data_IF_017252368100
#
_entry.id   IF_017252368100
#
_cell.length_a   1.000
_cell.length_b   1.000
_cell.length_c   1.000
_cell.angle_alpha   90.00
_cell.angle_beta   90.00
_cell.angle_gamma   90.00
#
_symmetry.space_group_name_H-M   'P 1'
#
loop_
_entity.id
_entity.type
_entity.pdbx_description
1 polymer ?
#
# COMPACT_ATOMS: atom_id res chain seq x y z
N UNK A 1 12.67 35.50 8.43
CA UNK A 1 11.47 34.90 8.10
C UNK A 1 11.89 33.64 9.08
N UNK A 2 10.35 32.73 8.93
CA UNK A 2 10.28 31.54 9.59
C UNK A 2 10.77 30.74 8.66
N UNK A 3 11.54 29.55 8.96
CA UNK A 3 11.91 28.61 8.66
C UNK A 3 10.81 28.09 7.71
N UNK A 4 10.66 27.88 5.95
CA UNK A 4 9.40 27.47 5.54
C UNK A 4 9.53 25.94 6.32
N UNK A 5 8.09 25.83 7.03
CA UNK A 5 8.02 24.54 7.55
C UNK A 5 8.34 23.20 6.36
N UNK A 6 9.20 22.63 6.43
CA UNK A 6 9.46 21.20 6.10
C UNK A 6 8.28 19.92 6.14
N UNK A 7 7.65 19.56 5.43
CA UNK A 7 6.44 18.84 5.46
C UNK A 7 6.60 17.31 4.94
N UNK A 8 7.94 17.64 4.26
CA UNK A 8 8.00 16.06 3.77
C UNK A 8 9.08 15.85 3.53
N UNK A 9 9.54 14.50 3.55
CA UNK A 9 10.48 13.33 4.13
C UNK A 9 10.75 12.39 3.59
N UNK A 10 11.80 12.66 2.88
CA UNK A 10 12.14 11.59 1.60
C UNK A 10 13.15 10.29 2.39
N UNK A 11 13.02 9.38 1.44
CA UNK A 11 13.64 8.20 1.70
C UNK A 11 13.87 6.94 0.72
N UNK A 12 15.08 6.60 0.61
CA UNK A 12 15.13 5.02 -0.64
C UNK A 12 16.60 5.35 -0.46
N UNK A 13 17.45 4.81 -1.69
CA UNK A 13 18.64 4.46 -2.43
C UNK A 13 19.45 4.55 -1.28
N UNK A 14 19.42 3.91 0.06
CA UNK A 14 20.25 3.70 1.27
C UNK A 14 20.62 5.58 1.85
N UNK A 15 19.30 6.21 1.58
CA UNK A 15 19.43 7.64 2.17
C UNK A 15 17.97 8.08 2.70
N UNK A 16 18.24 8.52 3.63
CA UNK A 16 16.76 9.12 4.46
C UNK A 16 16.76 10.38 5.01
N UNK A 17 16.30 11.38 5.17
CA UNK A 17 16.14 12.57 5.64
C UNK A 17 15.53 12.86 6.87
N UNK A 18 14.94 11.63 7.28
CA UNK A 18 14.04 11.36 8.79
C UNK A 18 15.06 10.20 9.54
N UNK A 19 15.01 9.82 10.69
CA UNK A 19 15.63 8.95 11.78
C UNK A 19 14.48 8.28 12.51
N UNK A 20 14.66 7.31 13.05
CA UNK A 20 14.20 6.27 14.25
C UNK A 20 13.45 7.36 15.40
N UNK A 21 14.33 8.15 15.78
CA UNK A 21 13.47 9.17 17.09
C UNK A 21 13.02 9.82 16.16
N UNK A 22 12.57 10.39 14.81
CA UNK A 22 11.57 11.05 14.74
C UNK A 22 10.20 10.89 14.33
N UNK A 23 9.64 9.55 15.01
CA UNK A 23 8.35 9.10 15.52
C UNK A 23 6.89 10.11 15.52
N UNK A 24 7.12 11.12 16.46
CA UNK A 24 6.46 12.18 16.53
C UNK A 24 5.92 12.81 15.33
N UNK A 25 7.03 13.05 14.56
CA UNK A 25 6.96 13.92 13.23
C UNK A 25 6.52 12.93 12.13
N UNK A 26 7.12 11.95 11.91
CA UNK A 26 7.12 10.55 10.88
C UNK A 26 5.90 9.90 11.43
N UNK A 27 5.20 9.51 12.34
CA UNK A 27 4.46 8.46 12.42
C UNK A 27 5.72 7.17 12.84
N UNK A 28 5.06 6.13 13.26
CA UNK A 28 6.01 4.74 13.39
C UNK A 28 6.15 4.40 12.01
N UNK A 29 5.39 4.35 10.82
CA UNK A 29 6.33 3.66 9.92
C UNK A 29 6.84 4.71 9.12
N UNK A 30 6.85 6.33 8.90
CA UNK A 30 8.15 6.73 8.42
C UNK A 30 8.77 7.16 9.09
N UNK A 31 9.24 6.93 10.31
CA UNK A 31 10.56 6.76 11.49
C UNK A 31 11.32 5.43 10.57
N UNK A 32 10.49 4.56 10.86
CA UNK A 32 11.15 2.95 10.83
C UNK A 32 11.54 2.63 8.89
N UNK A 33 10.70 3.51 8.02
CA UNK A 33 10.98 2.94 6.73
C UNK A 33 12.30 3.92 6.82
N UNK A 34 12.72 5.45 7.24
CA UNK A 34 13.84 6.26 7.19
C UNK A 34 15.00 5.42 7.52
N UNK A 35 14.93 4.71 8.64
CA UNK A 35 16.19 4.53 9.73
C UNK A 35 16.37 2.70 8.95
N UNK A 36 15.28 2.11 8.31
CA UNK A 36 15.84 1.20 7.45
C UNK A 36 16.54 1.46 6.15
N UNK A 37 15.78 2.32 5.27
CA UNK A 37 16.39 2.88 4.12
C UNK A 37 18.31 3.65 4.48
N UNK A 38 18.20 3.97 5.55
CA UNK A 38 19.39 4.52 6.08
C UNK A 38 20.57 3.87 6.56
N UNK A 39 20.19 2.34 7.31
CA UNK A 39 20.62 1.41 7.31
C UNK A 39 21.22 0.23 6.03
N UNK A 40 20.58 0.85 4.99
CA UNK A 40 21.11 0.33 3.55
C UNK A 40 20.12 -1.25 3.42
N UNK A 41 19.13 -0.74 4.04
CA UNK A 41 18.14 -2.85 3.61
C UNK A 41 17.93 -1.71 2.25
N UNK A 42 17.08 -2.76 1.57
CA UNK A 42 16.45 -2.28 0.19
C UNK A 42 14.60 -2.29 0.77
N UNK A 43 14.61 -0.83 1.00
CA UNK A 43 13.25 -0.24 1.30
C UNK A 43 13.06 0.03 -0.11
N UNK A 44 12.12 0.23 -0.56
CA UNK A 44 10.96 1.28 -1.66
C UNK A 44 11.28 2.40 -1.61
N UNK A 45 11.62 3.20 -2.77
CA UNK A 45 11.90 4.53 -2.02
C UNK A 45 10.21 5.37 -2.28
N UNK A 46 10.05 6.33 -1.10
CA UNK A 46 9.28 6.83 -0.82
C UNK A 46 9.37 8.43 -0.42
N UNK A 47 8.28 8.84 0.42
CA UNK A 47 8.64 10.13 1.62
C UNK A 47 7.34 10.15 2.45
N UNK A 48 7.39 10.56 3.54
CA UNK A 48 6.66 10.79 4.75
C UNK A 48 6.09 12.31 4.41
N UNK A 49 4.78 12.78 4.59
CA UNK A 49 3.89 13.86 4.70
C UNK A 49 4.01 13.97 6.52
N UNK A 50 4.46 14.89 7.22
CA UNK A 50 4.18 15.22 8.47
C UNK A 50 2.85 14.90 9.25
N UNK A 51 2.87 14.35 10.41
CA UNK A 51 1.62 13.98 11.40
C UNK A 51 1.45 15.98 11.64
N UNK A 52 2.39 16.90 12.06
CA UNK A 52 2.13 18.17 11.79
C UNK A 52 1.29 18.68 10.96
N UNK A 53 1.35 18.05 9.65
CA UNK A 53 0.62 18.77 8.11
C UNK A 53 -1.27 18.09 9.17
N UNK A 54 -1.23 16.92 9.39
CA UNK A 54 -2.44 16.57 9.55
C UNK A 54 -3.13 17.77 10.69
N UNK A 55 -2.50 17.95 11.41
CA UNK A 55 -2.81 19.06 12.30
C UNK A 55 -3.24 20.59 11.60
N UNK A 56 -2.22 20.83 10.96
CA UNK A 56 -2.46 22.46 10.25
C UNK A 56 -3.60 22.07 9.29
N UNK A 57 -3.62 20.92 8.71
CA UNK A 57 -4.95 20.73 7.64
C UNK A 57 -6.30 20.96 8.15
N UNK A 58 -6.45 20.35 9.49
CA UNK A 58 -7.62 20.48 10.25
C UNK A 58 -7.49 21.69 10.94
N UNK A 59 -6.54 22.74 11.43
CA UNK A 59 -6.59 24.05 12.03
C UNK A 59 -6.68 24.77 10.77
N UNK A 60 -7.20 24.64 9.31
CA UNK A 60 -7.23 25.46 8.61
C UNK A 60 -8.27 25.12 7.49
N UNK A 61 -9.29 24.20 7.83
CA UNK A 61 -10.33 24.00 6.97
C UNK A 61 -10.30 22.56 6.16
N UNK A 62 -9.39 21.95 6.39
CA UNK A 62 -8.66 21.01 5.91
C UNK A 62 -8.08 21.48 4.28
N UNK A 63 -7.79 22.77 4.06
CA UNK A 63 -6.93 23.34 3.23
C UNK A 63 -5.39 23.06 3.45
N UNK A 64 -4.63 22.81 2.68
CA UNK A 64 -3.40 22.72 2.36
C UNK A 64 -2.41 23.87 2.78
N UNK A 65 -1.48 23.74 3.22
CA UNK A 65 -0.42 24.90 3.31
C UNK A 65 0.34 25.17 1.61
N UNK A 66 0.63 26.53 0.96
CA UNK A 66 0.93 26.66 -0.19
C UNK A 66 1.85 26.05 -0.82
N UNK A 67 2.80 25.91 0.00
CA UNK A 67 4.12 25.37 -0.48
C UNK A 67 4.34 23.43 -0.17
N UNK A 68 3.38 23.17 0.18
CA UNK A 68 3.08 21.57 0.51
C UNK A 68 3.24 20.65 -1.09
N UNK A 69 2.44 21.29 -1.94
CA UNK A 69 2.44 20.99 -3.54
C UNK A 69 3.64 20.86 -4.14
N UNK A 70 4.80 21.51 -3.74
CA UNK A 70 6.10 21.52 -4.38
C UNK A 70 7.05 20.75 -3.85
N UNK A 71 6.70 20.56 -1.92
CA UNK A 71 7.69 19.53 -1.63
C UNK A 71 6.97 18.28 -2.19
N UNK A 72 6.14 17.84 -2.91
CA UNK A 72 5.48 16.81 -2.72
C UNK A 72 6.03 16.25 -4.46
N UNK A 73 5.57 17.00 -4.99
CA UNK A 73 6.30 17.47 -6.53
C UNK A 73 7.54 16.80 -6.66
N UNK A 74 8.91 17.43 -5.55
CA UNK A 74 9.75 17.36 -5.58
C UNK A 74 10.23 15.90 -5.32
N UNK A 75 9.38 15.47 -4.20
CA UNK A 75 9.70 14.05 -3.33
C UNK A 75 9.22 13.11 -4.45
N UNK A 76 8.18 13.21 -5.17
CA UNK A 76 7.75 12.36 -6.18
C UNK A 76 8.81 12.25 -7.35
N UNK A 77 8.86 13.32 -7.65
CA UNK A 77 10.17 13.17 -9.27
C UNK A 77 11.59 12.32 -8.53
N UNK A 78 12.09 13.03 -6.94
CA UNK A 78 12.72 11.80 -6.63
C UNK A 78 12.86 10.47 -6.63
N UNK A 79 12.00 9.59 -5.93
CA UNK A 79 11.41 8.91 -6.32
C UNK A 79 11.05 8.27 -7.47
N UNK A 80 10.65 8.73 -8.56
CA UNK A 80 10.87 8.42 -9.82
C UNK A 80 12.34 8.30 -10.40
N UNK A 81 13.36 8.94 -10.36
CA UNK A 81 14.64 8.93 -10.71
C UNK A 81 15.80 8.02 -9.97
N UNK A 82 14.84 7.37 -8.80
CA UNK A 82 15.27 6.41 -7.89
C UNK A 82 14.90 4.94 -9.05
N UNK A 83 13.38 4.65 -9.37
CA UNK A 83 12.64 3.83 -9.72
C UNK A 83 13.22 3.40 -10.62
N UNK A 84 13.44 4.75 -11.62
CA UNK A 84 13.49 4.74 -13.55
C UNK A 84 11.88 4.57 -14.01
N UNK A 85 10.94 4.94 -13.24
CA UNK A 85 9.42 4.99 -13.83
C UNK A 85 9.04 5.99 -13.77
N UNK A 86 7.97 6.33 -14.38
CA UNK A 86 7.57 7.71 -13.99
C UNK A 86 5.55 7.37 -13.48
N UNK A 87 5.27 8.55 -12.72
CA UNK A 87 4.08 8.49 -12.10
C UNK A 87 3.05 8.84 -13.32
N UNK A 88 1.87 8.15 -13.49
CA UNK A 88 0.93 8.38 -14.86
C UNK A 88 1.76 8.17 -16.18
N UNK A 89 2.89 8.05 -16.29
CA UNK A 89 3.88 7.61 -17.45
C UNK A 89 2.58 6.03 -18.23
N UNK A 90 2.51 5.89 -20.02
CA UNK A 90 1.68 5.24 -20.18
C UNK A 90 2.48 3.90 -20.91
N UNK A 91 3.73 3.42 -20.51
CA UNK A 91 4.49 2.82 -20.79
C UNK A 91 4.98 2.22 -19.69
N UNK A 92 5.52 3.25 -18.71
CA UNK A 92 6.39 2.36 -17.71
C UNK A 92 5.99 3.30 -16.19
N UNK A 93 4.91 3.06 -15.82
CA UNK A 93 3.97 3.70 -15.13
C UNK A 93 4.88 2.94 -13.70
N UNK A 94 5.08 3.82 -13.10
CA UNK A 94 5.30 4.30 -11.50
C UNK A 94 3.95 3.77 -10.41
N UNK A 95 4.26 2.99 -9.81
CA UNK A 95 3.02 2.86 -8.80
C UNK A 95 3.07 3.34 -7.68
N UNK A 96 2.57 3.96 -6.72
CA UNK A 96 2.69 4.19 -5.04
C UNK A 96 1.64 3.77 -4.24
N UNK A 97 1.85 3.43 -3.03
CA UNK A 97 1.08 3.71 -2.09
C UNK A 97 0.82 4.76 -1.33
N UNK A 98 -0.40 5.01 -1.05
CA UNK A 98 -0.27 6.06 0.66
C UNK A 98 -1.37 5.35 1.65
N UNK A 99 -0.57 5.69 2.37
CA UNK A 99 -0.79 4.86 3.98
C UNK A 99 0.04 5.55 4.84
N UNK A 100 -1.36 5.84 6.02
CA UNK A 100 -1.57 6.43 7.07
C UNK A 100 -0.27 5.66 8.25
N UNK A 101 1.00 6.87 8.98
CA UNK A 101 1.68 6.56 9.83
C UNK A 101 1.41 7.23 10.96
N UNK A 102 0.56 7.17 12.33
CA UNK A 102 0.43 7.51 13.35
C UNK A 102 1.50 7.00 14.20
N UNK A 103 1.29 7.87 15.49
CA UNK A 103 2.66 7.76 16.28
C UNK A 103 3.02 6.32 16.97
N UNK A 104 1.11 5.93 17.21
CA UNK A 104 1.61 4.29 17.82
C UNK A 104 0.88 3.58 16.54
N UNK A 105 0.97 2.62 16.72
CA UNK A 105 0.36 1.47 16.11
C UNK A 105 -1.21 1.52 16.37
N UNK A 106 -1.91 1.61 14.83
CA UNK A 106 -3.76 1.59 15.06
C UNK A 106 -3.75 0.15 14.18
N UNK A 107 -3.45 -0.93 14.16
CA UNK A 107 -4.01 -1.65 13.17
C UNK A 107 -5.46 -1.17 12.78
N UNK A 108 -5.57 -1.75 11.29
CA UNK A 108 -7.03 -1.39 10.88
C UNK A 108 -7.79 -0.44 11.19
N UNK A 109 -7.59 0.96 11.93
CA UNK A 109 -8.28 1.72 12.03
C UNK A 109 -7.93 3.17 11.22
N UNK A 110 -7.12 3.05 10.39
CA UNK A 110 -6.99 4.01 9.49
C UNK A 110 -6.73 3.27 7.81
N UNK A 111 -6.54 4.66 6.79
CA UNK A 111 -7.34 4.02 5.46
C UNK A 111 -6.05 4.06 4.53
N UNK A 112 -5.64 3.33 3.88
CA UNK A 112 -4.55 2.93 3.03
C UNK A 112 -5.10 2.71 0.99
N UNK A 113 -3.90 3.30 0.64
CA UNK A 113 -4.06 3.18 -1.12
C UNK A 113 -3.48 2.86 -1.46
N UNK A 114 -3.76 1.49 -2.17
CA UNK A 114 -2.72 0.74 -3.16
C UNK A 114 -2.77 0.52 -4.55
N UNK A 115 -1.88 0.90 -5.25
CA UNK A 115 -1.74 0.99 -6.54
C UNK A 115 -1.77 1.66 -7.58
N UNK A 116 -1.80 3.34 -6.62
CA UNK A 116 -2.00 4.62 -7.34
C UNK A 116 -1.29 4.73 -8.20
N UNK A 117 -1.98 5.11 -9.26
CA UNK A 117 -0.92 5.41 -10.88
C UNK A 117 -1.86 4.92 -11.81
N UNK A 118 -2.46 3.79 -11.57
CA UNK A 118 -3.44 3.15 -12.40
C UNK A 118 -4.51 4.25 -12.93
N UNK A 119 -4.79 3.79 -14.38
CA UNK A 119 -6.03 4.63 -15.30
C UNK A 119 -5.82 3.74 -16.28
N UNK A 120 -6.83 4.16 -17.56
CA UNK A 120 -7.57 3.31 -18.78
C UNK A 120 -5.94 3.26 -19.42
N UNK A 121 -4.78 3.94 -19.66
CA UNK A 121 -3.98 4.05 -20.02
C UNK A 121 -2.71 3.36 -19.79
N UNK A 122 -2.67 3.58 -18.35
CA UNK A 122 -1.41 3.19 -17.30
C UNK A 122 -1.74 1.63 -17.00
N UNK A 123 -2.77 1.22 -17.12
CA UNK A 123 -2.96 -0.42 -16.86
C UNK A 123 -2.52 -0.91 -18.15
N UNK A 124 -2.64 -1.04 -19.27
CA UNK A 124 -2.15 -1.14 -20.85
C UNK A 124 -0.29 -1.22 -20.62
N UNK A 125 0.50 -0.52 -19.89
CA UNK A 125 1.46 -0.33 -19.84
C UNK A 125 2.32 -0.95 -18.61
N UNK A 126 0.92 -0.83 -17.42
CA UNK A 126 1.95 -2.31 -16.52
C UNK A 126 1.86 -3.63 -17.36
N UNK A 127 0.30 -4.33 -17.97
CA UNK A 127 0.77 -5.30 -18.51
C UNK A 127 1.79 -5.73 -19.62
N UNK A 128 2.11 -4.50 -19.96
CA UNK A 128 3.36 -4.74 -21.29
C UNK A 128 4.92 -5.28 -20.73
N UNK A 129 4.54 -4.29 -19.44
CA UNK A 129 6.48 -4.41 -18.58
C UNK A 129 6.06 -5.67 -17.83
N UNK A 130 5.10 -6.13 -17.71
CA UNK A 130 4.84 -7.42 -15.94
C UNK A 130 4.67 -8.11 -17.25
N UNK A 131 4.78 -8.47 -18.62
CA UNK A 131 4.37 -9.40 -19.64
C UNK A 131 3.20 -10.36 -19.30
N UNK A 132 2.12 -10.06 -17.83
CA UNK A 132 1.20 -10.35 -17.38
C UNK A 132 -0.21 -9.67 -17.19
N UNK A 133 -1.45 -9.90 -18.36
CA UNK A 133 -2.17 -8.34 -18.47
C UNK A 133 -3.08 -8.90 -17.23
N UNK A 134 -3.21 -10.48 -16.56
CA UNK A 134 -3.85 -10.48 -15.52
C UNK A 134 -3.76 -9.68 -14.75
N UNK A 135 -2.23 -9.74 -13.88
CA UNK A 135 -1.55 -9.31 -13.27
C UNK A 135 -1.77 -7.64 -13.03
N UNK A 136 -1.84 -7.26 -14.14
CA UNK A 136 -2.44 -5.46 -14.67
C UNK A 136 -3.48 -5.68 -14.37
N UNK A 137 -4.15 -6.29 -14.88
CA UNK A 137 -5.97 -5.60 -14.82
C UNK A 137 -6.76 -6.38 -13.23
N UNK A 138 -6.12 -7.40 -12.48
CA UNK A 138 -6.22 -7.62 -11.38
C UNK A 138 -6.12 -6.37 -10.42
N UNK A 139 -4.86 -5.86 -10.55
CA UNK A 139 -3.90 -4.71 -9.82
C UNK A 139 -5.19 -3.37 -9.92
N UNK A 140 -5.26 -3.34 -10.88
CA UNK A 140 -6.31 -1.76 -11.54
C UNK A 140 -7.82 -2.07 -10.65
N UNK A 141 -8.18 -3.26 -11.32
CA UNK A 141 -10.03 -3.64 -10.20
C UNK A 141 -9.30 -3.17 -8.70
N UNK A 142 -8.45 -3.57 -7.80
CA UNK A 142 -8.00 -3.83 -6.67
C UNK A 142 -8.24 -1.88 -6.21
N UNK A 143 -7.27 -1.29 -7.06
CA UNK A 143 -7.25 -0.08 -6.96
C UNK A 143 -8.67 0.95 -7.29
N UNK A 144 -9.49 0.72 -8.37
CA UNK A 144 -10.84 1.01 -8.31
C UNK A 144 -11.64 0.65 -7.31
N UNK A 145 -11.69 -0.62 -6.75
CA UNK A 145 -12.39 -0.53 -5.66
C UNK A 145 -11.90 -0.01 -3.93
N UNK A 146 -10.37 0.15 -3.90
CA UNK A 146 -9.97 0.40 -2.60
C UNK A 146 -10.03 2.17 -2.75
N UNK A 147 -9.75 2.83 -4.27
CA UNK A 147 -10.02 4.18 -4.22
C UNK A 147 -11.84 4.27 -3.81
N UNK A 148 -12.42 3.55 -4.87
CA UNK A 148 -13.73 3.84 -4.70
C UNK A 148 -14.35 3.81 -3.48
N UNK A 149 -13.90 2.86 -2.33
CA UNK A 149 -14.87 2.50 -0.87
C UNK A 149 -13.34 3.32 -0.10
N UNK A 150 -12.53 3.72 -0.30
CA UNK A 150 -11.56 4.87 1.03
C UNK A 150 -11.81 6.24 0.45
N UNK A 151 -11.62 6.58 -0.66
CA UNK A 151 -11.27 8.15 -1.33
C UNK A 151 -12.61 8.63 -1.56
N UNK A 152 -13.61 8.08 -2.25
CA UNK A 152 -15.02 8.40 -3.07
C UNK A 152 -15.99 8.41 -2.26
N UNK A 153 -15.84 6.93 -1.29
CA UNK A 153 -16.98 6.90 -0.53
C UNK A 153 -18.30 5.91 -0.61
N UNK A 154 -17.88 5.27 -1.92
CA UNK A 154 -18.95 4.06 -2.36
C UNK A 154 -18.75 2.91 -1.79
N UNK A 155 -20.30 2.31 -0.65
CA UNK A 155 -19.66 1.40 -0.45
C UNK A 155 -18.85 0.06 -0.60
N UNK A 156 -18.53 -0.27 0.23
CA UNK A 156 -17.16 -1.95 0.07
C UNK A 156 -18.39 -2.78 -0.51
N UNK A 157 -19.36 -2.73 0.06
CA UNK A 157 -20.16 -4.21 -0.41
C UNK A 157 -20.37 -3.86 -2.04
N UNK A 158 -21.11 -2.40 -2.30
CA UNK A 158 -21.31 -2.38 -4.13
C UNK A 158 -20.85 -3.29 -5.02
N UNK A 159 -18.97 -2.85 -4.61
CA UNK A 159 -17.90 -3.61 -5.32
C UNK A 159 -17.75 -5.26 -5.04
N UNK A 160 -18.05 -5.79 -3.93
CA UNK A 160 -18.16 -7.04 -3.60
C UNK A 160 -19.27 -7.93 -4.47
N UNK A 161 -20.29 -7.07 -4.26
CA UNK A 161 -21.38 -7.81 -5.04
C UNK A 161 -21.41 -7.94 -6.49
N UNK A 162 -20.71 -7.01 -6.93
CA UNK A 162 -20.27 -7.36 -8.26
C UNK A 162 -19.18 -8.26 -8.41
N UNK A 163 -18.19 -8.64 -7.91
CA UNK A 163 -17.16 -9.48 -8.07
C UNK A 163 -18.06 -10.81 -7.75
N UNK A 164 -18.95 -10.93 -6.92
CA UNK A 164 -19.44 -12.51 -6.38
C UNK A 164 -20.71 -12.52 -7.54
N UNK A 165 -21.13 -11.65 -8.00
CA UNK A 165 -22.29 -11.81 -9.29
C UNK A 165 -20.83 -12.60 -10.60
N UNK A 166 -20.34 -11.62 -10.85
CA UNK A 166 -19.47 -12.36 -12.04
C UNK A 166 -18.95 -13.72 -11.93
N UNK A 167 -17.97 -13.92 -10.51
CA UNK A 167 -17.57 -15.20 -10.58
C UNK A 167 -18.58 -16.27 -10.13
N UNK A 168 -20.00 -16.18 -9.91
CA UNK A 168 -20.91 -16.91 -10.32
C UNK A 168 -21.18 -16.95 -11.53
N UNK A 169 -21.33 -15.86 -12.36
CA UNK A 169 -21.82 -16.33 -13.96
C UNK A 169 -20.76 -17.31 -14.32
N UNK A 170 -19.55 -17.07 -14.13
CA UNK A 170 -18.76 -17.86 -14.61
C UNK A 170 -18.32 -19.22 -13.91
N UNK A 171 -18.84 -19.28 -12.87
CA UNK A 171 -19.18 -21.01 -11.93
C UNK A 171 -17.18 -21.08 -11.54
N UNK A 172 -16.87 -19.70 -10.79
CA UNK A 172 -15.20 -19.55 -10.69
C UNK A 172 -15.43 -19.43 -8.90
N UNK A 173 -14.78 -19.85 -7.88
CA UNK A 173 -14.94 -19.95 -6.78
C UNK A 173 -13.80 -18.61 -6.02
N UNK A 174 -12.93 -18.80 -6.66
CA UNK A 174 -11.58 -18.06 -6.60
C UNK A 174 -11.30 -16.80 -7.39
N UNK A 175 -11.10 -15.62 -6.62
CA UNK A 175 -10.22 -14.62 -7.67
C UNK A 175 -9.36 -15.07 -8.80
N UNK A 176 -8.54 -15.90 -8.18
CA UNK A 176 -7.24 -16.47 -9.45
C UNK A 176 -7.88 -17.51 -10.59
N UNK A 177 -9.66 -17.57 -10.61
CA UNK A 177 -9.30 -18.58 -11.25
C UNK A 177 -10.75 -17.29 -12.57
N UNK A 178 -10.34 -16.18 -12.60
CA UNK A 178 -10.72 -15.22 -13.33
C UNK A 178 -9.84 -14.53 -14.39
N UNK A 179 -9.92 -15.17 -15.59
CA UNK A 179 -9.17 -14.06 -16.64
C UNK A 179 -9.16 -12.83 -16.62
N UNK A 180 -7.93 -12.33 -17.51
CA UNK A 180 -7.51 -11.25 -18.03
C UNK A 180 -9.05 -10.56 -18.40
N UNK A 181 -9.84 -10.61 -19.14
CA UNK A 181 -10.78 -10.44 -20.03
C UNK A 181 -12.26 -10.27 -18.56
N UNK A 182 -11.70 -11.00 -17.61
CA UNK A 182 -12.89 -10.62 -16.77
C UNK A 182 -12.84 -9.99 -15.94
N UNK A 183 -11.46 -9.28 -15.49
CA UNK A 183 -11.00 -8.36 -15.51
C UNK A 183 -11.35 -7.16 -15.63
N UNK A 184 -11.24 -7.29 -17.01
CA UNK A 184 -11.32 -5.83 -17.81
C UNK A 184 -13.12 -5.39 -17.72
N UNK A 185 -14.13 -6.99 -17.80
CA UNK A 185 -15.26 -6.73 -17.66
C UNK A 185 -15.99 -5.83 -16.23
N UNK A 186 -15.01 -6.48 -15.12
CA UNK A 186 -15.10 -5.78 -13.50
C UNK A 186 -14.71 -4.58 -13.45
N UNK A 187 -13.63 -4.22 -13.82
CA UNK A 187 -13.20 -2.82 -14.11
C UNK A 187 -14.48 -1.81 -14.45
N UNK A 188 -14.90 -1.87 -16.28
CA UNK A 188 -15.74 -1.60 -16.62
C UNK A 188 -17.25 -1.49 -15.19
N UNK A 189 -17.59 -2.46 -14.77
CA UNK A 189 -18.52 -2.61 -14.26
C UNK A 189 -18.35 -1.57 -12.81
N UNK A 190 -17.08 -2.07 -11.90
CA UNK A 190 -17.05 -0.58 -10.99
C UNK A 190 -16.91 0.47 -11.44
N UNK A 191 -16.33 0.92 -12.28
CA UNK A 191 -16.45 2.17 -12.80
C UNK A 191 -17.98 2.75 -13.52
N UNK A 192 -18.82 2.05 -13.86
CA UNK A 192 -19.85 2.59 -13.74
C UNK A 192 -20.69 2.56 -13.00
N UNK A 193 -20.47 1.79 -11.73
CA UNK A 193 -21.42 2.04 -10.26
C UNK A 193 -20.69 3.13 -10.03
N UNK A 194 -19.32 3.69 -9.65
CA UNK A 194 -19.10 4.91 -8.92
C UNK A 194 -19.60 5.83 -9.82
N UNK A 195 -20.03 5.68 -11.20
CA UNK A 195 -20.98 6.84 -11.92
C UNK A 195 -21.80 7.01 -11.84
N UNK A 196 -23.08 5.49 -11.39
CA UNK A 196 -24.23 5.60 -10.63
C UNK A 196 -24.79 6.30 -9.29
N UNK A 197 -23.41 5.74 -8.56
CA UNK A 197 -23.96 6.25 -6.94
C UNK A 197 -23.11 7.67 -6.93
N UNK A 198 -22.35 8.16 -7.51
CA UNK A 198 -21.39 9.63 -7.51
C UNK A 198 -22.44 10.81 -8.65
N UNK A 199 -22.26 10.46 -9.44
CA UNK A 199 -22.99 11.65 -10.77
C UNK A 199 -21.64 11.83 -11.02
N UNK A 200 -20.24 11.70 -10.80
CA UNK A 200 -19.00 11.62 -11.44
C UNK A 200 -18.20 10.62 -11.82
N UNK A 201 -17.42 10.21 -12.67
CA UNK A 201 -16.24 9.38 -13.04
C UNK A 201 -15.09 9.03 -12.36
N UNK A 202 -14.72 7.82 -12.74
CA UNK A 202 -13.55 7.33 -11.72
C UNK A 202 -12.05 8.40 -12.19
N UNK A 203 -11.49 9.50 -11.11
CA UNK A 203 -10.81 9.74 -11.46
C UNK A 203 -9.49 9.28 -11.96
N UNK A 204 -9.17 9.96 -13.71
CA UNK A 204 -7.84 8.90 -14.28
C UNK A 204 -6.94 9.83 -14.34
N UNK A 205 -7.06 11.43 -14.03
CA UNK A 205 -5.70 11.75 -13.51
C UNK A 205 -4.71 11.30 -12.64
N UNK A 206 -3.46 10.91 -12.60
CA UNK A 206 -2.56 10.27 -11.18
C UNK A 206 -2.56 11.21 -10.10
N UNK A 207 -2.22 12.45 -10.61
CA UNK A 207 -2.36 13.34 -9.68
C UNK A 207 -3.72 13.69 -8.97
N UNK A 208 -4.77 13.68 -9.78
CA UNK A 208 -5.80 13.50 -8.67
C UNK A 208 -6.04 12.63 -8.11
N UNK A 209 -5.48 11.58 -8.32
CA UNK A 209 -5.51 10.30 -7.19
C UNK A 209 -5.13 10.12 -5.97
N UNK A 210 -3.82 10.88 -6.09
CA UNK A 210 -2.75 10.86 -5.01
C UNK A 210 -3.07 12.05 -4.20
N UNK A 211 -3.63 13.40 -4.57
CA UNK A 211 -4.09 14.40 -4.09
C UNK A 211 -5.81 13.73 -3.18
N UNK A 212 -6.29 12.61 -4.04
CA UNK A 212 -7.52 12.49 -2.64
C UNK A 212 -7.00 11.39 -1.93
N UNK A 213 -6.02 10.71 -2.27
CA UNK A 213 -5.76 9.41 -1.44
C UNK A 213 -5.32 10.22 0.14
N UNK A 214 -4.16 10.93 -0.31
CA UNK A 214 -3.68 12.13 0.69
C UNK A 214 -4.56 12.61 2.07
N UNK A 215 -5.80 12.77 1.29
CA UNK A 215 -7.02 13.68 1.75
C UNK A 215 -7.70 12.80 2.43
N UNK A 216 -7.60 11.59 2.18
CA UNK A 216 -8.49 10.55 2.58
C UNK A 216 -7.49 9.75 3.91
N UNK A 217 -6.82 9.35 3.74
CA UNK A 217 -5.82 9.45 4.99
C UNK A 217 -5.53 10.02 6.01
N UNK A 218 -5.87 11.58 5.48
CA UNK A 218 -5.43 12.46 6.89
C UNK A 218 -6.69 12.50 7.43
N UNK A 219 -7.82 12.28 6.09
CA UNK A 219 -9.51 12.25 7.05
C UNK A 219 -9.93 11.15 7.59
N UNK A 220 -9.02 9.66 7.60
CA UNK A 220 -9.12 8.87 8.27
C UNK A 220 -8.57 8.96 9.83
N UNK A 221 -7.74 9.86 9.87
CA UNK A 221 -7.55 9.67 11.50
C UNK A 221 -8.69 10.56 12.12
N UNK A 222 -10.18 11.00 11.80
CA UNK A 222 -11.26 11.28 12.18
C UNK A 222 -12.29 10.89 12.15
N UNK A 223 -12.11 9.08 11.13
CA UNK A 223 -13.48 8.89 11.66
C UNK A 223 -13.87 7.94 12.83
N UNK A 224 -14.79 7.27 13.02
CA UNK A 224 -14.97 7.16 13.73
C UNK A 224 -14.71 5.85 14.48
N UNK A 225 -14.10 4.64 14.04
CA UNK A 225 -13.25 3.58 14.07
C UNK A 225 -12.21 4.08 15.02
N UNK A 226 -11.25 5.11 14.20
CA UNK A 226 -9.97 6.09 14.47
C UNK A 226 -10.05 6.17 15.78
N UNK A 227 -11.37 7.45 16.10
CA UNK A 227 -12.12 8.06 17.40
C UNK A 227 -11.86 6.94 18.36
N UNK A 228 -12.49 6.07 18.04
CA UNK A 228 -13.46 5.73 19.25
C UNK A 228 -11.97 4.23 19.78
N UNK A 229 -10.76 4.27 19.03
CA UNK A 229 -9.66 3.40 19.34
C UNK A 229 -8.81 3.98 20.10
N UNK A 230 -8.82 4.82 19.69
CA UNK A 230 -8.11 6.65 20.38
C UNK A 230 -8.97 6.59 22.00
N UNK A 231 -9.99 6.85 21.83
CA UNK A 231 -10.78 7.08 23.46
C UNK A 231 -10.09 5.73 24.05
N UNK A 232 -10.29 4.55 23.62
CA UNK A 232 -9.97 3.52 24.46
C UNK A 232 -8.43 3.06 24.43
N UNK A 233 -7.46 3.51 24.08
CA UNK A 233 -6.56 4.06 24.36
C UNK A 233 -5.57 4.89 25.06
N UNK A 234 -6.25 5.71 25.32
CA UNK A 234 -5.65 6.84 26.04
C UNK A 234 -4.98 8.52 24.86
N UNK A 235 -5.22 7.57 23.57
CA UNK A 235 -3.99 8.42 23.01
C UNK A 235 -5.22 9.92 22.53
N UNK A 236 -3.85 11.14 22.50
CA UNK A 236 -3.95 12.50 22.17
C UNK A 236 -5.09 12.57 20.55
N UNK A 237 -5.91 13.00 20.71
CA UNK A 237 -6.36 13.75 19.16
C UNK A 237 -6.06 14.88 18.46
N UNK A 238 -4.91 15.22 19.16
CA UNK A 238 -4.49 16.73 18.58
C UNK A 238 -3.17 16.09 18.14
N UNK A 239 -2.74 14.79 17.91
CA UNK A 239 -1.25 14.11 17.35
C UNK A 239 -1.19 13.91 16.50
N UNK A 240 -2.47 14.03 15.33
CA UNK A 240 -2.26 13.51 13.67
C UNK A 240 -1.85 11.99 13.59
N UNK A 241 -1.91 12.59 11.91
CA UNK A 241 -1.33 10.80 11.37
C UNK A 241 -0.77 11.68 10.09
N UNK A 242 0.77 10.77 10.18
CA UNK A 242 2.03 11.24 9.03
C UNK A 242 0.84 10.46 7.82
N UNK A 243 1.47 10.77 6.64
CA UNK A 243 0.53 10.07 5.69
C UNK A 243 2.47 9.18 4.69
N UNK A 244 2.42 8.33 4.06
CA UNK A 244 3.70 7.45 3.27
C UNK A 244 3.16 7.20 2.15
N UNK A 245 4.21 7.57 1.42
CA UNK A 245 3.83 7.19 -0.07
C UNK A 245 5.03 6.77 -0.55
N UNK A 246 4.84 5.76 -0.74
CA UNK A 246 6.03 4.94 -1.41
C UNK A 246 5.72 4.10 -2.80
N UNK A 247 6.75 3.93 -3.33
CA UNK A 247 7.03 2.95 -4.61
C UNK A 247 6.29 1.56 -4.24
N UNK A 248 5.77 0.96 -5.21
CA UNK A 248 4.94 -0.44 -5.02
C UNK A 248 6.32 -1.06 -5.17
N UNK A 249 6.24 -2.80 -4.75
CA UNK A 249 6.75 -3.63 -4.97
C UNK A 249 5.58 -5.00 -5.01
N UNK A 250 5.55 -5.87 -5.99
CA UNK A 250 4.89 -6.84 -6.44
C UNK A 250 5.39 -7.72 -6.43
N UNK A 251 4.61 -9.12 -4.96
CA UNK A 251 4.70 -10.24 -4.88
C UNK A 251 3.96 -11.38 -5.49
N UNK A 252 3.01 -10.67 -6.96
CA UNK A 252 2.08 -11.28 -7.32
C UNK A 252 2.19 -11.23 -8.97
N UNK A 253 3.95 -10.97 -9.52
CA UNK A 253 4.11 -10.59 -10.88
C UNK A 253 4.58 -12.26 -11.21
N UNK A 254 4.30 -13.52 -10.43
CA UNK A 254 4.48 -14.25 -11.39
C UNK A 254 5.22 -15.37 -10.28
N UNK A 255 5.22 -16.97 -10.14
CA UNK A 255 5.70 -17.79 -9.85
C UNK A 255 7.24 -17.54 -9.08
N UNK A 256 7.77 -16.74 -9.45
CA UNK A 256 9.07 -16.64 -9.11
C UNK A 256 9.03 -15.21 -8.16
N UNK A 257 7.75 -14.76 -7.89
CA UNK A 257 7.81 -13.56 -6.61
C UNK A 257 7.16 -14.48 -5.78
N UNK A 258 7.19 -13.76 -4.43
CA UNK A 258 5.86 -13.48 -2.96
C UNK A 258 6.42 -12.33 -2.13
N UNK A 259 5.35 -12.62 -1.41
CA UNK A 259 5.45 -11.97 -0.18
C UNK A 259 5.39 -12.75 0.78
N UNK A 260 5.70 -12.01 2.21
CA UNK A 260 6.14 -12.64 3.58
C UNK A 260 5.88 -11.43 4.66
N UNK A 261 6.04 -12.47 5.81
CA UNK A 261 6.27 -11.83 7.39
C UNK A 261 7.23 -12.39 7.81
N UNK A 262 8.60 -11.69 7.94
CA UNK A 262 9.89 -12.35 8.78
C UNK A 262 10.12 -11.29 10.07
N UNK A 263 10.32 -12.37 11.40
CA UNK A 263 10.76 -12.07 12.41
C UNK A 263 12.20 -12.96 12.30
N UNK A 264 13.12 -11.84 13.12
CA UNK A 264 14.33 -11.78 13.98
C UNK A 264 14.47 -13.00 14.96
N UNK A 265 13.19 -13.31 15.83
CA UNK A 265 12.76 -13.97 17.11
C UNK A 265 11.29 -14.48 16.72
N UNK A 266 11.57 -16.07 17.15
CA UNK A 266 10.17 -16.17 17.35
C UNK A 266 9.41 -15.30 18.08
N UNK A 267 7.72 -15.01 17.42
CA UNK A 267 7.19 -13.66 18.38
C UNK A 267 6.66 -14.68 19.35
N UNK A 268 5.86 -16.05 19.50
CA UNK A 268 5.17 -16.45 20.45
C UNK A 268 6.39 -16.87 21.57
N UNK A 269 7.92 -17.67 21.56
CA UNK A 269 8.69 -17.88 22.33
C UNK A 269 9.62 -17.16 22.86
N UNK A 270 9.82 -15.66 21.71
CA UNK A 270 10.87 -15.11 22.24
C UNK A 270 12.08 -15.69 21.81
N UNK A 271 12.39 -16.85 21.23
CA UNK A 271 13.86 -17.87 21.03
C UNK A 271 14.12 -16.93 19.78
N UNK A 272 15.51 -17.10 19.84
CA UNK A 272 16.40 -16.18 19.13
C UNK A 272 16.45 -17.02 17.46
N UNK A 273 15.46 -17.54 16.92
CA UNK A 273 15.12 -18.07 15.93
C UNK A 273 14.47 -17.77 14.70
N UNK A 274 15.06 -17.25 13.05
CA UNK A 274 14.58 -16.58 12.07
C UNK A 274 13.51 -17.42 12.27
N UNK A 275 12.33 -16.77 11.77
CA UNK A 275 10.93 -17.12 12.13
C UNK A 275 9.85 -16.31 10.67
N UNK A 276 9.16 -16.88 10.35
CA UNK A 276 8.12 -16.40 9.33
C UNK A 276 7.38 -17.01 7.97
N UNK A 277 6.60 -16.56 7.30
CA UNK A 277 5.87 -16.89 6.75
C UNK A 277 5.93 -16.61 5.41
N UNK A 278 5.53 -16.92 3.93
CA UNK A 278 5.60 -16.67 2.74
C UNK A 278 4.34 -17.25 1.87
N UNK A 279 3.93 -16.66 0.83
CA UNK A 279 3.34 -16.79 -0.12
C UNK A 279 3.98 -16.58 -1.26
N UNK A 280 3.75 -17.54 -2.18
CA UNK A 280 4.58 -17.51 -3.97
C UNK A 280 3.31 -16.93 -4.53
N UNK A 281 3.71 -16.14 -5.66
CA UNK A 281 2.22 -15.16 -6.07
C UNK A 281 1.59 -14.84 -5.41
N UNK A 282 1.96 -13.72 -4.38
CA UNK A 282 0.88 -13.05 -3.74
C UNK A 282 1.19 -11.71 -3.15
N UNK A 283 0.18 -11.01 -2.87
CA UNK A 283 0.25 -9.32 -1.94
C UNK A 283 0.15 -9.76 -0.62
N UNK A 284 1.04 -8.57 -0.44
CA UNK A 284 0.78 -8.25 1.43
C UNK A 284 -0.64 -8.59 2.10
N UNK A 285 -1.66 -8.20 1.02
CA UNK A 285 -3.48 -8.87 1.47
C UNK A 285 -3.40 -9.99 1.79
N UNK A 286 -3.12 -10.77 0.61
CA UNK A 286 -3.52 -12.15 0.37
C UNK A 286 -2.81 -12.88 1.87
N UNK A 287 -1.91 -12.26 2.43
CA UNK A 287 -0.76 -13.03 3.52
C UNK A 287 -2.05 -12.87 4.58
N UNK A 288 -2.30 -11.84 4.89
CA UNK A 288 -2.70 -11.20 6.03
C UNK A 288 -4.45 -11.99 6.28
N UNK A 289 -4.99 -11.91 5.22
CA UNK A 289 -6.66 -12.14 4.95
C UNK A 289 -6.71 -13.70 4.84
N UNK A 290 -5.68 -14.72 5.30
CA UNK A 290 -5.74 -16.27 5.35
C UNK A 290 -6.45 -16.94 4.70
N UNK A 291 -6.54 -16.81 3.39
CA UNK A 291 -7.67 -17.32 2.43
C UNK A 291 -6.50 -18.24 1.44
N UNK A 292 -5.58 -18.55 1.60
CA UNK A 292 -4.45 -19.73 0.94
C UNK A 292 -3.78 -19.72 2.16
N UNK A 293 -3.03 -20.64 2.70
CA UNK A 293 -2.03 -21.72 3.79
C UNK A 293 -0.76 -21.23 3.12
N UNK A 294 -0.22 -20.65 4.25
CA UNK A 294 1.58 -19.45 4.00
C UNK A 294 2.10 -21.05 3.99
N UNK A 295 3.42 -21.01 3.68
CA UNK A 295 4.55 -21.46 3.41
C UNK A 295 5.37 -21.28 4.70
N UNK A 296 6.25 -21.75 5.39
CA UNK A 296 7.59 -21.88 6.47
C UNK A 296 8.59 -21.08 5.72
N UNK A 297 9.30 -19.93 6.07
CA UNK A 297 10.26 -19.17 5.35
C UNK A 297 11.71 -20.41 5.47
N UNK A 298 11.65 -21.41 6.60
CA UNK A 298 13.13 -22.04 6.76
C UNK A 298 13.02 -24.00 6.89
N UNK A 299 13.58 -24.52 6.80
CA UNK A 299 13.59 -25.67 6.68
C UNK A 299 13.08 -26.12 7.84
N UNK A 300 13.65 -26.09 8.88
CA UNK A 300 13.57 -26.09 10.39
C UNK A 300 11.50 -25.40 10.76
N UNK A 301 11.20 -24.54 10.35
CA UNK A 301 9.74 -24.00 10.43
C UNK A 301 9.03 -24.92 10.02
N UNK A 302 8.81 -25.31 8.81
CA UNK A 302 8.38 -26.66 8.13
C UNK A 302 8.34 -27.52 8.35
N UNK A 303 9.74 -28.32 9.51
CA UNK A 303 9.59 -29.45 9.95
C UNK A 303 9.02 -29.64 11.17
N UNK A 304 9.27 -28.60 11.90
CA UNK A 304 8.27 -28.07 13.59
C UNK A 304 7.03 -28.15 13.34
N UNK A 305 6.37 -27.66 12.27
CA UNK A 305 4.99 -27.18 11.80
C UNK A 305 4.16 -28.64 11.00
N UNK A 306 5.21 -29.73 10.65
CA UNK A 306 4.67 -30.62 9.63
C UNK A 306 4.46 -30.56 8.92
N UNK A 307 4.91 -28.91 7.89
CA UNK A 307 4.22 -28.67 6.92
C UNK A 307 4.11 -29.36 5.15
N UNK A 308 3.96 -29.88 4.62
CA UNK A 308 4.25 -30.69 2.97
C UNK A 308 4.68 -29.36 2.08
N UNK A 309 4.29 -28.67 2.32
CA UNK A 309 5.04 -27.05 1.36
C UNK A 309 5.84 -26.97 1.77
N UNK A 310 6.79 -26.78 1.21
CA UNK A 310 8.17 -26.54 0.59
C UNK A 310 8.46 -24.91 1.31
N UNK A 311 9.45 -24.93 2.14
CA UNK A 311 10.27 -23.34 2.79
C UNK A 311 10.32 -23.36 1.76
N UNK A 312 10.41 -21.28 1.92
CA UNK A 312 11.54 -20.56 1.09
C UNK A 312 12.94 -20.67 0.45
N UNK A 313 13.58 -20.83 1.95
CA UNK A 313 14.67 -21.67 1.64
C UNK A 313 14.97 -23.11 0.76
N UNK A 314 14.20 -23.54 0.07
CA UNK A 314 14.14 -24.78 -0.60
C UNK A 314 13.81 -24.09 -1.85
N UNK A 315 12.04 -23.24 -2.18
CA UNK A 315 11.82 -23.53 -3.34
C UNK A 315 12.67 -21.63 -3.60
N UNK A 316 13.36 -20.94 -3.18
CA UNK A 316 13.97 -19.59 -3.36
C UNK A 316 15.28 -19.26 -2.77
N UNK A 317 15.88 -20.00 -2.61
CA UNK A 317 17.23 -20.08 -1.69
C UNK A 317 18.39 -19.15 -2.20
N UNK A 318 18.46 -18.28 -3.02
CA UNK A 318 19.19 -16.95 -3.27
C UNK A 318 18.41 -15.52 -2.69
N UNK A 319 17.29 -15.76 -2.97
CA UNK A 319 16.44 -14.70 -1.91
C UNK A 319 16.27 -14.88 -0.55
N UNK A 320 16.18 -15.99 0.13
CA UNK A 320 16.45 -16.24 1.29
C UNK A 320 17.38 -16.01 1.96
N UNK A 321 18.69 -16.04 1.25
CA UNK A 321 19.93 -15.79 1.44
C UNK A 321 20.36 -13.87 1.96
N UNK A 322 19.64 -13.62 0.99
CA UNK A 322 19.51 -12.42 0.79
C UNK A 322 18.82 -11.93 2.22
N UNK A 323 17.53 -12.56 2.47
CA UNK A 323 16.78 -12.25 3.84
C UNK A 323 16.92 -11.89 5.22
#
# INVERSE_FOLDING_TARGET
MPDKSKWVYSFGDGQAEGAADMRNLLGGKGANLAEMASLGLPVPPGFSITTDLCTAYYDNDRQYPDDLKSQVDMALTAVEEIVGAKFGDPEQPLLVSVRSGARVSMPGMMDTVLNLGLNDVTVEGLAKQSGDERFAWDSYRRFIQMYGDVVLGVDHYEFEELLENLKADKKHTLDTDLSADDWKILVGQYKQKIEEVLGSSFPQEPAEQLWGAIGAVFGSWMNARATTYRNLHDIPHDWGTAVNVQAMVFGNMGEDCATGVAFTRNPSTGENLFYGEFLVNAQGEDVVAGIRTPQQLTIAGREEQSSELPSMEEVMPDVFTQL
#
